data_IF_401485607881
#
_entry.id   IF_401485607881
#
_cell.length_a   1.000
_cell.length_b   1.000
_cell.length_c   1.000
_cell.angle_alpha   90.00
_cell.angle_beta   90.00
_cell.angle_gamma   90.00
#
_symmetry.space_group_name_H-M   'P 1'
#
loop_
_entity.id
_entity.type
_entity.pdbx_description
1 polymer ?
#
# COMPACT_ATOMS: atom_id res chain seq x y z
N UNK A 1 -7.63 6.65 14.05
CA UNK A 1 -6.57 6.20 15.55
C UNK A 1 -5.81 4.85 15.22
N UNK A 2 -4.57 5.27 15.10
CA UNK A 2 -3.87 3.71 14.99
C UNK A 2 -3.69 3.03 16.75
N UNK A 3 -3.72 1.47 16.35
CA UNK A 3 -3.84 0.57 17.45
C UNK A 3 -2.46 -0.18 17.18
N UNK A 4 -1.95 -0.21 18.44
CA UNK A 4 -0.76 -1.08 18.36
C UNK A 4 -1.16 -2.57 19.11
N UNK A 5 -0.09 -2.96 18.96
CA UNK A 5 0.05 -4.56 19.79
C UNK A 5 1.27 -4.69 20.67
N UNK A 6 1.96 -5.11 21.47
CA UNK A 6 2.92 -5.85 21.88
C UNK A 6 3.87 -4.79 22.22
N UNK A 7 3.98 -3.62 22.07
CA UNK A 7 4.80 -2.58 22.23
C UNK A 7 4.98 -1.84 24.03
N UNK A 8 6.19 -2.13 24.25
CA UNK A 8 6.78 -1.11 25.74
C UNK A 8 6.20 0.14 25.97
N UNK A 9 5.53 0.33 27.38
CA UNK A 9 5.29 1.57 27.35
C UNK A 9 5.97 2.92 27.43
N UNK A 10 7.21 2.47 27.29
CA UNK A 10 8.31 3.81 26.67
C UNK A 10 8.47 3.71 25.59
N UNK A 11 8.27 2.90 24.66
CA UNK A 11 8.52 2.92 23.01
C UNK A 11 6.60 3.63 22.73
N UNK A 12 5.95 3.30 23.29
CA UNK A 12 4.38 3.84 22.25
C UNK A 12 4.55 5.35 22.86
N UNK A 13 5.51 5.71 24.27
CA UNK A 13 5.15 7.46 24.14
C UNK A 13 6.37 7.78 23.22
N UNK A 14 7.26 7.28 22.78
CA UNK A 14 8.25 7.66 22.07
C UNK A 14 7.82 7.61 20.60
N UNK A 15 6.04 6.72 20.04
CA UNK A 15 5.96 6.93 18.65
C UNK A 15 5.41 8.33 18.59
N UNK A 16 5.25 9.27 19.40
CA UNK A 16 5.08 11.03 18.72
C UNK A 16 3.66 10.95 17.26
N UNK A 17 2.78 10.11 17.76
CA UNK A 17 1.71 9.44 16.71
C UNK A 17 0.40 10.91 16.88
N UNK A 18 0.74 11.26 15.64
CA UNK A 18 -0.11 12.68 15.11
C UNK A 18 -0.64 12.49 13.78
N UNK A 19 -1.73 13.12 13.85
CA UNK A 19 -2.19 13.41 12.23
C UNK A 19 -1.42 14.11 11.65
N UNK A 20 -1.22 14.04 10.08
CA UNK A 20 -0.89 14.96 9.15
C UNK A 20 -1.40 16.66 9.39
N UNK A 21 -1.31 17.39 9.34
CA UNK A 21 -1.54 18.85 9.38
C UNK A 21 -2.92 18.89 8.56
N UNK A 22 -2.44 19.12 7.18
CA UNK A 22 -3.49 19.11 6.35
C UNK A 22 -4.75 18.49 6.02
N UNK A 23 -4.09 16.89 6.26
CA UNK A 23 -4.60 15.60 5.50
C UNK A 23 -5.18 14.17 6.97
N UNK A 24 -5.85 14.91 8.30
CA UNK A 24 -5.92 14.16 9.62
C UNK A 24 -6.22 12.29 8.91
N UNK A 25 -6.53 12.16 7.95
CA UNK A 25 -6.91 10.80 7.18
C UNK A 25 -5.70 9.76 7.43
N UNK A 26 -4.54 10.60 7.25
CA UNK A 26 -2.54 10.23 7.69
C UNK A 26 -2.34 10.74 8.83
N UNK A 27 -1.48 9.60 9.05
CA UNK A 27 -0.86 9.75 10.41
C UNK A 27 0.54 9.69 10.38
N UNK A 28 0.92 10.53 10.92
CA UNK A 28 2.46 10.63 11.42
C UNK A 28 3.14 9.98 12.75
N UNK A 29 4.09 8.92 12.49
CA UNK A 29 4.68 8.17 13.71
C UNK A 29 6.04 8.37 13.98
N UNK A 30 6.66 8.04 14.63
CA UNK A 30 8.23 7.88 14.65
C UNK A 30 8.41 6.44 15.20
N UNK A 31 8.53 4.79 14.69
CA UNK A 31 8.84 3.97 15.36
C UNK A 31 9.50 4.02 15.97
N UNK A 32 10.01 2.80 17.03
CA UNK A 32 11.57 2.67 17.56
C UNK A 32 12.54 2.07 16.67
N UNK A 33 13.89 2.13 16.72
CA UNK A 33 15.03 1.91 15.47
C UNK A 33 14.63 2.87 14.02
N UNK A 34 14.30 3.63 13.89
CA UNK A 34 13.78 4.52 13.20
C UNK A 34 14.87 5.67 13.28
N UNK A 35 15.70 5.84 12.33
CA UNK A 35 16.58 7.21 12.57
C UNK A 35 16.43 7.88 10.88
N UNK A 36 15.30 8.49 10.44
CA UNK A 36 15.29 9.28 9.21
C UNK A 36 16.20 9.62 8.72
N UNK A 37 16.30 8.57 7.90
CA UNK A 37 17.27 8.31 6.42
C UNK A 37 17.21 9.86 5.30
N UNK A 38 17.75 10.10 4.84
CA UNK A 38 17.97 10.74 3.84
C UNK A 38 16.55 10.69 2.36
N UNK A 39 17.24 11.38 1.32
CA UNK A 39 16.73 11.07 -0.20
C UNK A 39 17.32 9.77 -0.61
N UNK A 40 16.90 8.69 -0.61
CA UNK A 40 17.58 7.37 -1.41
C UNK A 40 16.68 7.54 -3.09
N UNK A 41 18.01 6.91 -4.00
CA UNK A 41 17.42 6.70 -5.58
C UNK A 41 18.47 5.70 -5.50
N UNK A 42 17.80 3.96 -6.13
CA UNK A 42 18.47 3.25 -6.84
C UNK A 42 17.89 1.92 -6.89
N UNK A 43 18.29 0.65 -7.20
CA UNK A 43 18.08 -0.62 -6.92
C UNK A 43 19.17 -1.47 -6.16
N UNK A 44 20.35 -1.02 -5.88
CA UNK A 44 20.98 -2.26 -4.86
C UNK A 44 20.62 -2.45 -3.90
N UNK A 45 21.71 -3.62 -3.10
CA UNK A 45 20.85 -4.19 -1.75
C UNK A 45 20.90 -3.15 -0.95
N UNK A 46 22.01 -2.26 -0.89
CA UNK A 46 21.82 -0.94 0.17
C UNK A 46 20.81 -0.50 0.41
N UNK A 47 19.88 0.03 -1.13
CA UNK A 47 18.69 0.36 -0.83
C UNK A 47 17.80 -0.42 -0.44
N UNK A 48 17.86 -1.62 -0.80
CA UNK A 48 16.64 -2.65 -0.18
C UNK A 48 17.06 -2.94 1.24
N UNK A 49 17.95 -2.72 1.73
CA UNK A 49 18.11 -3.04 3.18
C UNK A 49 18.68 -1.83 4.17
N UNK A 50 17.75 -0.62 3.71
CA UNK A 50 18.18 0.82 4.78
C UNK A 50 17.56 -0.22 5.81
N UNK A 51 17.97 0.35 7.15
CA UNK A 51 17.98 0.43 8.46
C UNK A 51 16.49 0.68 8.98
N UNK A 52 16.41 2.06 7.97
CA UNK A 52 15.34 2.85 9.19
C UNK A 52 13.50 1.72 7.93
N UNK A 53 13.90 1.29 6.90
CA UNK A 53 12.90 0.18 6.65
C UNK A 53 12.91 -1.12 7.30
N UNK A 54 13.95 -1.79 7.74
CA UNK A 54 13.46 -2.67 8.18
C UNK A 54 12.93 -2.64 10.12
N UNK A 55 13.30 -1.11 10.15
CA UNK A 55 12.87 -1.05 11.51
C UNK A 55 11.09 -0.80 11.21
N UNK A 56 10.87 0.25 10.17
CA UNK A 56 9.28 0.03 9.56
C UNK A 56 8.24 -1.37 9.35
N UNK A 57 9.40 -2.14 8.72
CA UNK A 57 8.55 -3.51 8.43
C UNK A 57 8.36 -4.38 9.60
N UNK A 58 9.46 -4.22 10.61
CA UNK A 58 9.17 -5.12 12.04
C UNK A 58 7.99 -4.40 12.54
N UNK A 59 8.31 -3.16 12.63
CA UNK A 59 7.27 -2.52 13.52
C UNK A 59 5.48 -2.66 12.86
N UNK A 60 5.55 -2.78 11.76
CA UNK A 60 4.50 -3.27 10.88
C UNK A 60 3.80 -4.42 10.89
N UNK A 61 4.63 -5.53 11.06
CA UNK A 61 4.29 -6.80 11.42
C UNK A 61 4.20 -7.08 12.56
N UNK A 62 4.78 -6.78 13.80
CA UNK A 62 4.71 -6.89 15.16
C UNK A 62 3.72 -5.78 16.21
N UNK A 63 4.27 -4.87 15.99
CA UNK A 63 3.35 -3.58 16.61
C UNK A 63 2.21 -3.33 16.16
N UNK A 64 2.30 -2.85 14.74
CA UNK A 64 1.02 -2.10 14.23
C UNK A 64 0.07 -3.33 14.31
N UNK A 65 -1.34 -2.38 14.48
CA UNK A 65 -2.83 -3.38 14.25
C UNK A 65 -3.49 -2.47 13.40
N UNK A 66 -3.94 -3.16 12.15
CA UNK A 66 -4.56 -2.52 11.22
C UNK A 66 -5.94 -2.18 11.78
N UNK A 67 -6.73 -0.70 11.32
CA UNK A 67 -7.78 -0.26 11.54
C UNK A 67 -8.60 -1.09 12.04
N UNK A 68 -9.83 -1.30 12.95
CA UNK A 68 -10.76 -2.43 12.73
C UNK A 68 -11.78 -2.74 11.82
N UNK A 69 -12.33 -1.98 11.26
CA UNK A 69 -13.50 -1.87 10.20
C UNK A 69 -12.91 -2.36 9.31
N UNK A 70 -11.58 -1.92 8.88
CA UNK A 70 -10.79 -2.73 7.09
C UNK A 70 -10.59 -4.11 7.30
N UNK A 71 -11.64 -5.10 7.00
CA UNK A 71 -11.66 -6.30 6.94
C UNK A 71 -10.80 -6.82 5.99
N UNK A 72 -11.11 -6.29 4.89
CA UNK A 72 -10.15 -6.48 3.30
C UNK A 72 -8.84 -5.61 3.31
N UNK A 73 -8.29 -6.67 2.81
CA UNK A 73 -6.53 -6.78 2.67
C UNK A 73 -6.49 -6.40 1.43
N UNK A 74 -6.00 -5.16 0.64
CA UNK A 74 -5.81 -4.93 -1.07
C UNK A 74 -5.03 -4.39 -0.83
N UNK A 75 -4.01 -5.56 -1.41
CA UNK A 75 -2.33 -5.48 -1.76
C UNK A 75 -2.48 -4.65 -3.11
N UNK A 76 -1.88 -3.67 -2.97
CA UNK A 76 -1.81 -2.21 -4.74
C UNK A 76 -0.49 -2.52 -4.60
N UNK A 77 0.13 -1.76 -6.36
CA UNK A 77 1.07 -1.48 -6.69
C UNK A 77 1.65 -0.19 -6.00
N UNK A 78 3.33 -0.12 -5.67
CA UNK A 78 3.52 1.64 -5.98
C UNK A 78 3.68 2.49 -7.16
N UNK A 79 3.69 3.28 -6.60
CA UNK A 79 3.55 4.34 -7.93
C UNK A 79 5.43 5.31 -7.73
N UNK A 80 5.58 5.64 -8.93
CA UNK A 80 7.17 6.61 -8.84
C UNK A 80 6.55 7.87 -8.11
N UNK A 81 5.40 8.52 -7.99
CA UNK A 81 5.45 9.51 -7.38
C UNK A 81 4.10 9.57 -5.94
N UNK A 82 5.17 10.46 -4.86
CA UNK A 82 4.60 9.84 -3.14
C UNK A 82 4.29 11.44 -3.52
N UNK A 83 3.20 11.18 -1.80
CA UNK A 83 2.72 10.21 -1.26
C UNK A 83 1.43 9.37 -2.75
N UNK A 84 1.77 8.04 -2.70
CA UNK A 84 0.69 7.37 -3.86
C UNK A 84 -0.47 7.85 -4.10
N UNK A 85 -1.44 8.39 -2.66
CA UNK A 85 -2.76 8.53 -3.26
C UNK A 85 -2.87 9.98 -3.53
N UNK A 86 -1.58 10.56 -4.42
CA UNK A 86 -1.54 11.71 -5.18
C UNK A 86 -1.16 11.40 -6.00
N UNK A 87 -0.80 10.72 -6.38
CA UNK A 87 -0.06 10.01 -7.94
C UNK A 87 -1.30 9.80 -8.39
N UNK A 88 -1.02 9.97 -10.15
CA UNK A 88 -1.78 10.30 -10.65
C UNK A 88 -2.19 8.92 -11.38
N UNK A 89 -1.46 8.08 -10.97
CA UNK A 89 -1.14 6.67 -11.74
C UNK A 89 -2.29 5.90 -9.99
N UNK A 90 -2.50 6.18 -9.56
CA UNK A 90 -3.40 5.35 -8.14
C UNK A 90 -4.29 6.49 -7.82
N UNK A 91 -4.82 7.54 -8.01
CA UNK A 91 -5.44 8.44 -7.27
C UNK A 91 -6.55 7.71 -7.83
N UNK A 92 -7.02 7.31 -9.14
CA UNK A 92 -8.28 6.93 -9.34
C UNK A 92 -8.57 5.43 -8.26
N UNK A 93 -7.65 4.93 -7.98
CA UNK A 93 -7.68 3.14 -7.54
C UNK A 93 -7.80 4.12 -5.90
N UNK A 94 -7.36 4.83 -5.35
CA UNK A 94 -7.69 5.85 -4.10
C UNK A 94 -9.43 6.03 -3.80
N UNK A 95 -9.68 6.82 -4.67
CA UNK A 95 -11.22 7.23 -4.91
C UNK A 95 -11.94 5.85 -5.15
N UNK A 96 -12.07 5.23 -5.76
CA UNK A 96 -12.54 3.57 -5.47
C UNK A 96 -12.70 2.77 -4.61
N UNK A 97 -11.64 2.81 -4.10
CA UNK A 97 -11.69 2.19 -2.44
C UNK A 97 -12.42 3.27 -1.24
N UNK A 98 -11.63 4.59 -1.16
CA UNK A 98 -12.63 5.09 -0.48
C UNK A 98 -14.33 5.47 -0.04
N UNK A 99 -14.74 4.48 -1.39
CA UNK A 99 -16.54 4.14 -1.45
C UNK A 99 -16.54 3.04 -0.12
N UNK A 100 -15.58 2.12 -0.21
CA UNK A 100 -15.76 0.73 0.48
C UNK A 100 -14.57 0.73 1.81
N UNK A 101 -14.99 1.39 2.92
CA UNK A 101 -14.52 1.77 3.96
C UNK A 101 -14.20 0.48 4.92
N UNK A 102 -14.94 -0.78 4.51
CA UNK A 102 -14.04 -2.09 4.68
C UNK A 102 -12.62 -2.40 3.94
N UNK A 103 -12.09 -1.86 3.08
CA UNK A 103 -11.15 -2.04 2.35
C UNK A 103 -9.80 -1.49 2.87
N UNK A 104 -9.16 -2.39 3.47
CA UNK A 104 -7.26 -1.59 4.08
C UNK A 104 -6.69 -1.76 2.75
N UNK A 105 -6.09 -0.87 1.79
CA UNK A 105 -5.47 -0.31 1.34
C UNK A 105 -3.28 -0.61 1.95
N UNK A 106 -2.95 -1.51 1.27
CA UNK A 106 -1.81 -1.59 1.62
C UNK A 106 -1.25 -1.73 0.75
N UNK A 107 0.60 -0.31 -0.09
CA UNK A 107 1.47 -0.41 -1.06
C UNK A 107 2.13 -1.30 -0.99
N UNK A 108 2.53 -2.14 -1.94
CA UNK A 108 3.75 -2.97 -2.38
C UNK A 108 4.81 -2.22 -3.09
N UNK A 109 5.63 -2.23 -2.38
CA UNK A 109 6.91 -1.39 -2.72
C UNK A 109 8.40 -1.43 -2.32
N UNK A 110 9.53 -1.30 -3.01
CA UNK A 110 10.96 -1.35 -2.09
C UNK A 110 11.22 -1.38 -0.97
N UNK A 111 10.81 -0.64 -0.51
CA UNK A 111 10.48 -0.76 1.17
C UNK A 111 10.25 -1.67 1.91
N UNK A 112 9.29 -2.18 0.99
CA UNK A 112 8.24 -3.22 2.06
C UNK A 112 6.95 -2.76 1.45
N UNK A 113 6.19 -2.95 2.74
CA UNK A 113 4.56 -2.70 2.81
C UNK A 113 4.52 -1.25 3.22
N UNK A 114 3.52 -0.53 2.51
CA UNK A 114 3.07 0.72 3.26
C UNK A 114 1.65 0.48 3.37
N UNK A 115 1.34 0.90 4.64
CA UNK A 115 -0.56 1.05 4.57
C UNK A 115 -0.97 2.87 4.40
N UNK A 116 -1.99 2.31 3.69
CA UNK A 116 -2.40 3.83 3.07
C UNK A 116 -2.48 4.73 3.73
N UNK A 117 -2.57 4.96 5.29
CA UNK A 117 -3.18 5.96 6.29
C UNK A 117 -1.40 6.26 6.90
N UNK A 118 -0.02 5.83 6.64
CA UNK A 118 1.10 5.78 6.95
C UNK A 118 1.76 6.35 5.99
N UNK A 119 1.47 6.40 4.82
CA UNK A 119 1.92 7.06 3.54
C UNK A 119 2.69 8.12 3.47
N UNK A 120 2.27 9.19 4.03
CA UNK A 120 3.10 10.51 4.49
C UNK A 120 4.13 10.60 5.19
N UNK A 121 4.62 9.42 5.94
CA UNK A 121 5.59 8.98 7.23
C UNK A 121 7.13 9.52 5.89
N UNK A 122 8.07 10.44 6.52
CA UNK A 122 9.28 10.50 5.90
C UNK A 122 9.77 9.65 4.84
N UNK A 123 10.09 8.22 5.22
CA UNK A 123 10.81 7.41 4.58
C UNK A 123 9.62 6.85 3.13
N UNK A 124 8.51 7.36 3.47
CA UNK A 124 7.82 6.16 2.56
C UNK A 124 7.61 7.48 1.80
N UNK A 125 7.83 9.00 1.78
CA UNK A 125 7.75 9.88 0.42
C UNK A 125 9.69 10.31 -0.02
N UNK A 126 10.62 9.39 0.54
CA UNK A 126 12.13 10.14 0.42
C UNK A 126 12.82 9.24 0.04
N UNK A 127 12.27 7.71 -0.88
CA UNK A 127 12.83 7.19 -1.72
C UNK A 127 12.11 7.33 -3.38
N UNK A 128 13.33 6.73 -4.10
CA UNK A 128 12.93 6.44 -5.96
C UNK A 128 13.32 5.13 -6.30
N UNK A 129 12.47 4.41 -7.08
CA UNK A 129 13.37 3.36 -8.12
C UNK A 129 13.68 3.97 -8.90
N UNK A 130 14.66 3.82 -9.43
CA UNK A 130 15.85 4.15 -10.80
C UNK A 130 16.74 2.98 -10.94
N UNK A 131 16.59 1.96 -11.34
CA UNK A 131 17.80 0.83 -12.25
C UNK A 131 18.60 1.55 -12.77
N UNK A 132 20.02 1.77 -12.68
CA UNK A 132 20.98 2.14 -13.40
C UNK A 132 21.29 1.55 -14.32
N UNK A 133 21.79 2.45 -15.53
CA UNK A 133 21.91 2.10 -17.01
C UNK A 133 22.91 0.93 -17.18
N UNK A 134 22.51 -0.50 -17.46
CA UNK A 134 23.16 -1.33 -17.92
C UNK A 134 22.88 -2.47 -16.53
N UNK A 135 22.29 -2.73 -16.25
CA UNK A 135 21.88 -3.42 -14.89
C UNK A 135 20.50 -4.36 -15.60
N UNK A 136 21.00 -5.43 -15.11
CA UNK A 136 20.11 -6.68 -15.59
C UNK A 136 18.49 -6.66 -14.63
N UNK A 137 17.46 -6.37 -15.30
CA UNK A 137 16.58 -6.04 -15.15
C UNK A 137 15.82 -7.35 -14.16
N UNK A 138 16.35 -8.80 -14.38
CA UNK A 138 16.13 -9.49 -14.01
C UNK A 138 16.33 -10.27 -12.50
N UNK A 139 17.50 -9.93 -12.67
CA UNK A 139 18.70 -9.67 -11.59
C UNK A 139 18.46 -8.99 -10.40
N UNK A 140 17.48 -7.47 -11.03
CA UNK A 140 16.90 -6.60 -9.82
C UNK A 140 15.80 -6.98 -9.59
N UNK A 141 14.87 -7.27 -10.61
CA UNK A 141 13.86 -8.34 -9.85
C UNK A 141 13.86 -9.53 -8.77
N UNK A 142 14.54 -10.50 -9.20
CA UNK A 142 14.93 -11.22 -8.10
C UNK A 142 15.52 -10.61 -6.87
N UNK A 143 16.25 -10.10 -6.66
CA UNK A 143 16.64 -9.58 -5.31
C UNK A 143 15.54 -8.46 -4.53
N UNK A 144 14.92 -8.07 -5.27
CA UNK A 144 13.36 -7.30 -5.09
C UNK A 144 12.29 -8.70 -4.59
N UNK A 145 12.30 -9.62 -5.12
CA UNK A 145 11.67 -10.65 -4.58
C UNK A 145 11.45 -11.19 -3.21
N UNK A 146 13.41 -11.52 -3.34
CA UNK A 146 13.76 -12.45 -2.06
C UNK A 146 13.17 -11.74 -0.93
N UNK A 147 13.83 -9.52 -1.28
CA UNK A 147 13.53 -9.19 0.14
C UNK A 147 12.07 -8.57 0.10
N UNK A 148 10.86 -8.65 -0.56
CA UNK A 148 9.53 -7.64 -0.54
C UNK A 148 8.59 -9.01 0.12
N UNK A 149 8.89 -9.87 -0.85
CA UNK A 149 7.88 -11.02 -0.70
C UNK A 149 7.61 -11.75 0.85
N UNK A 150 9.20 -12.09 1.31
CA UNK A 150 8.85 -12.00 2.95
C UNK A 150 8.42 -11.12 3.74
N UNK A 151 8.38 -10.28 3.68
CA UNK A 151 8.46 -8.67 4.14
C UNK A 151 6.52 -8.70 4.18
N UNK A 152 6.08 -9.37 2.52
CA UNK A 152 4.80 -9.27 2.65
C UNK A 152 3.63 -10.58 3.24
N UNK A 153 4.54 -11.45 3.07
CA UNK A 153 4.39 -13.01 4.02
C UNK A 153 3.89 -12.29 5.29
N UNK A 154 4.80 -12.17 6.02
CA UNK A 154 5.03 -11.85 7.13
C UNK A 154 4.08 -11.39 7.85
N UNK A 155 3.92 -9.99 7.24
CA UNK A 155 3.13 -8.41 7.83
C UNK A 155 1.25 -9.68 7.43
N UNK A 156 1.03 -10.23 6.53
CA UNK A 156 -0.12 -10.62 6.13
C UNK A 156 0.05 -11.96 7.01
N UNK A 157 0.60 -12.75 7.91
CA UNK A 157 0.53 -13.66 8.69
C UNK A 157 0.17 -13.44 9.93
N UNK A 158 1.34 -12.15 10.45
CA UNK A 158 1.36 -11.58 11.66
C UNK A 158 -0.06 -11.21 12.13
N UNK A 159 -0.90 -10.55 11.27
CA UNK A 159 -2.62 -10.03 10.30
C UNK A 159 -3.03 -10.66 10.57
N UNK A 160 -3.30 -12.23 10.53
CA UNK A 160 -4.81 -13.43 9.90
C UNK A 160 -5.99 -13.10 10.29
N UNK A 161 -5.60 -12.88 11.87
CA UNK A 161 -7.19 -12.73 12.57
C UNK A 161 -7.71 -11.91 12.16
N UNK A 162 -7.39 -10.29 11.75
CA UNK A 162 -7.83 -9.70 11.28
C UNK A 162 -8.36 -9.30 9.88
N UNK A 163 -7.60 -10.01 8.96
CA UNK A 163 -8.37 -9.84 7.90
C UNK A 163 -9.01 -11.07 6.89
N UNK A 164 -10.46 -10.83 6.67
CA UNK A 164 -10.93 -11.95 6.36
C UNK A 164 -11.11 -11.99 5.05
N UNK A 165 -9.81 -11.61 4.07
CA UNK A 165 -9.80 -11.90 2.72
C UNK A 165 -8.37 -10.91 2.55
N UNK A 166 -7.62 -11.83 1.43
CA UNK A 166 -6.63 -10.76 0.76
C UNK A 166 -7.03 -10.54 -0.90
N UNK A 167 -7.04 -9.51 -1.76
CA UNK A 167 -7.17 -9.33 -3.00
C UNK A 167 -5.51 -8.73 -3.78
N UNK A 168 -4.91 -9.26 -4.07
CA UNK A 168 -4.01 -8.81 -4.98
C UNK A 168 -3.91 -7.92 -6.41
N UNK A 169 -4.07 -6.60 -6.03
CA UNK A 169 -4.08 -5.71 -7.41
C UNK A 169 -2.96 -5.79 -8.19
N UNK A 170 -2.97 -6.75 -9.32
CA UNK A 170 -1.11 -6.59 -9.73
C UNK A 170 -1.42 -6.94 -11.40
N UNK A 171 -0.90 -6.19 -12.26
CA UNK A 171 -1.38 -6.45 -13.33
C UNK A 171 -0.40 -7.94 -13.86
N UNK A 172 0.50 -8.67 -13.73
CA UNK A 172 1.03 -9.38 -14.65
C UNK A 172 0.41 -10.92 -13.82
N UNK A 173 0.61 -11.94 -14.77
CA UNK A 173 0.67 -13.17 -14.26
C UNK A 173 1.55 -13.28 -12.97
N UNK A 174 2.73 -12.56 -13.14
CA UNK A 174 3.66 -12.36 -12.13
C UNK A 174 2.72 -11.65 -11.00
N UNK A 175 2.14 -12.29 -10.29
CA UNK A 175 2.10 -12.67 -8.64
C UNK A 175 3.12 -13.82 -8.75
N UNK A 176 4.01 -14.29 -9.56
CA UNK A 176 4.71 -15.95 -9.64
C UNK A 176 5.62 -16.22 -8.20
N UNK A 177 6.22 -15.63 -7.59
CA UNK A 177 6.81 -15.78 -6.02
C UNK A 177 5.71 -15.72 -5.25
N UNK A 178 5.20 -14.14 -5.21
CA UNK A 178 4.04 -13.48 -4.73
C UNK A 178 2.52 -14.58 -4.04
N UNK A 179 2.13 -14.30 -5.21
CA UNK A 179 0.85 -14.81 -5.44
C UNK A 179 0.56 -16.60 -5.04
N UNK A 180 1.96 -17.21 -5.42
CA UNK A 180 2.54 -18.61 -4.85
C UNK A 180 2.34 -18.82 -3.42
N UNK A 181 2.64 -17.95 -2.78
CA UNK A 181 3.14 -17.04 -1.67
C UNK A 181 2.12 -17.09 -0.81
N UNK A 182 1.34 -15.98 -1.55
CA UNK A 182 0.06 -15.90 -0.60
C UNK A 182 -1.19 -16.88 -0.67
N UNK A 183 -1.17 -17.75 -1.83
CA UNK A 183 -1.92 -19.23 -2.06
C UNK A 183 -1.38 -20.42 -1.03
N UNK A 184 -0.90 -19.74 -0.26
CA UNK A 184 -0.47 -20.95 0.92
C UNK A 184 -1.34 -20.50 2.14
N UNK A 185 -1.39 -19.66 2.21
CA UNK A 185 -1.49 -18.52 3.59
C UNK A 185 -3.17 -19.17 3.65
N UNK A 186 -3.52 -19.37 4.94
CA UNK A 186 -5.15 -19.67 4.95
C UNK A 186 -6.50 -18.70 4.91
N UNK A 187 -6.33 -17.85 3.71
CA UNK A 187 -6.90 -16.63 3.83
C UNK A 187 -7.45 -16.98 2.06
N UNK A 188 -9.12 -16.72 2.29
CA UNK A 188 -9.10 -16.66 0.88
C UNK A 188 -8.80 -15.46 -0.13
N UNK A 189 -8.21 -15.54 -1.15
CA UNK A 189 -7.13 -14.48 -2.19
C UNK A 189 -7.98 -14.61 -3.41
N UNK A 190 -7.84 -13.30 -3.26
CA UNK A 190 -8.60 -12.86 -5.31
C UNK A 190 -7.36 -11.99 -5.65
N UNK A 191 -7.83 -11.75 -7.31
CA UNK A 191 -6.65 -11.27 -7.91
C UNK A 191 -7.11 -10.60 -8.76
N UNK A 192 -6.76 -9.18 -9.12
CA UNK A 192 -6.87 -8.28 -10.05
C UNK A 192 -5.94 -7.61 -10.42
N UNK A 193 -5.96 -7.73 -11.90
CA UNK A 193 -7.26 -8.21 -12.64
C UNK A 193 -7.18 -9.46 -12.86
N UNK A 194 -8.51 -10.16 -13.43
CA UNK A 194 -8.21 -11.77 -13.39
C UNK A 194 -7.70 -11.78 -15.29
N UNK A 195 -7.70 -13.10 -16.18
CA UNK A 195 -7.12 -13.17 -17.07
C UNK A 195 -7.16 -12.26 -18.16
N UNK A 196 -8.82 -12.24 -18.46
CA UNK A 196 -10.15 -11.21 -19.02
C UNK A 196 -9.53 -10.17 -19.01
N UNK A 197 -9.80 -9.30 -17.74
CA UNK A 197 -9.55 -8.17 -17.70
C UNK A 197 -8.10 -8.06 -17.98
N UNK A 198 -7.04 -8.40 -17.58
CA UNK A 198 -5.30 -8.33 -18.22
C UNK A 198 -5.62 -8.39 -19.50
N UNK A 199 -5.86 -9.45 -20.31
CA UNK A 199 -5.79 -9.19 -21.86
C UNK A 199 -6.47 -8.17 -22.38
N UNK A 200 -7.27 -7.58 -21.84
CA UNK A 200 -7.95 -6.59 -22.52
C UNK A 200 -7.29 -4.69 -22.21
N UNK A 201 -6.42 -4.86 -20.63
CA UNK A 201 -5.61 -3.85 -20.32
C UNK A 201 -4.44 -3.92 -21.09
N UNK A 202 -3.67 -5.37 -21.49
CA UNK A 202 -2.45 -5.46 -22.66
C UNK A 202 -2.57 -4.70 -23.93
N UNK A 203 -3.98 -5.45 -24.45
CA UNK A 203 -4.71 -5.20 -25.63
C UNK A 203 -4.33 -3.79 -26.51
N UNK A 204 -3.96 -2.72 -25.54
CA UNK A 204 -3.56 -1.18 -26.03
C UNK A 204 -1.97 -0.90 -25.13
N UNK A 205 -1.76 0.21 -25.90
CA UNK A 205 -0.10 0.61 -25.49
C UNK A 205 -0.26 1.31 -24.13
N UNK A 206 0.44 0.99 -23.22
CA UNK A 206 0.19 1.67 -21.67
C UNK A 206 1.79 3.14 -22.19
N UNK A 207 1.38 4.12 -21.57
CA UNK A 207 2.13 5.04 -21.71
C UNK A 207 3.67 4.51 -20.74
N UNK A 208 3.00 4.37 -19.83
CA UNK A 208 4.02 3.71 -18.87
C UNK A 208 3.64 2.49 -18.47
N UNK A 209 4.16 1.51 -18.04
CA UNK A 209 4.10 -0.37 -17.32
C UNK A 209 2.76 0.09 -16.23
N UNK A 210 3.09 0.82 -15.42
CA UNK A 210 2.19 1.41 -14.10
C UNK A 210 0.85 1.82 -14.76
N UNK A 211 0.79 2.16 -15.66
CA UNK A 211 -0.49 2.53 -15.79
C UNK A 211 -1.67 1.65 -16.04
N UNK A 212 -0.99 0.30 -16.14
CA UNK A 212 -2.54 -0.80 -15.89
C UNK A 212 -3.24 -0.26 -14.61
N UNK A 213 -2.63 0.37 -13.55
CA UNK A 213 -3.36 0.41 -12.50
C UNK A 213 -4.63 1.59 -12.42
N UNK A 214 -4.48 2.46 -13.11
CA UNK A 214 -5.48 3.41 -13.53
C UNK A 214 -6.16 3.18 -14.76
N UNK A 215 -5.60 1.64 -15.82
CA UNK A 215 -6.87 1.63 -16.72
C UNK A 215 -8.33 1.13 -16.29
N UNK A 216 -9.09 1.81 -17.07
CA UNK A 216 -10.95 1.57 -16.58
C UNK A 216 -11.01 -0.05 -16.52
N UNK A 217 -10.41 -1.09 -17.21
CA UNK A 217 -10.69 -2.18 -17.31
C UNK A 217 -10.38 -2.73 -15.68
N UNK A 218 -9.51 -2.34 -15.51
CA UNK A 218 -8.43 -3.08 -13.88
C UNK A 218 -9.74 -2.40 -12.79
N UNK A 219 -9.89 -1.09 -13.05
CA UNK A 219 -11.09 -0.64 -12.15
C UNK A 219 -11.90 -1.37 -11.81
N UNK A 220 -12.67 -1.23 -13.09
CA UNK A 220 -14.11 -2.03 -13.48
C UNK A 220 -14.15 -3.08 -12.56
N UNK A 221 -13.38 -3.98 -13.40
CA UNK A 221 -12.62 -5.44 -12.36
C UNK A 221 -12.89 -5.50 -10.90
N UNK A 222 -11.99 -4.27 -10.23
CA UNK A 222 -11.45 -4.62 -8.94
C UNK A 222 -13.01 -3.94 -8.03
N UNK A 223 -14.07 -2.86 -8.81
CA UNK A 223 -15.06 -2.50 -8.55
C UNK A 223 -16.20 -3.71 -8.06
N UNK A 224 -16.04 -4.70 -9.18
CA UNK A 224 -17.33 -5.88 -8.94
C UNK A 224 -16.99 -6.76 -8.10
N UNK A 225 -15.52 -6.81 -7.70
CA UNK A 225 -15.03 -7.65 -6.86
C UNK A 225 -15.31 -7.31 -5.63
N UNK A 226 -15.14 -6.13 -5.13
CA UNK A 226 -15.69 -5.14 -4.05
C UNK A 226 -16.81 -5.73 -3.52
N UNK A 227 -18.20 -5.15 -4.71
CA UNK A 227 -19.59 -4.98 -4.71
C UNK A 227 -19.45 -6.70 -4.05
N UNK A 228 -18.95 -8.03 -4.80
CA UNK A 228 -19.05 -8.77 -4.52
C UNK A 228 -18.99 -9.30 -3.02
N UNK A 229 -17.86 -8.94 -2.67
CA UNK A 229 -17.62 -9.02 -1.22
C UNK A 229 -18.53 -8.33 -0.09
N UNK A 230 -18.64 -7.09 -0.77
CA UNK A 230 -19.61 -6.36 0.78
C UNK A 230 -20.75 -6.99 0.75
N UNK A 231 -21.55 -7.38 -0.50
CA UNK A 231 -23.05 -8.18 -0.72
C UNK A 231 -23.01 -9.50 0.21
N UNK A 232 -21.39 -10.32 -0.18
CA UNK A 232 -21.56 -11.71 0.59
C UNK A 232 -21.22 -10.94 2.08
N UNK A 233 -20.28 -10.21 2.55
CA UNK A 233 -20.06 -10.08 3.68
C UNK A 233 -20.76 -9.16 4.48
N UNK A 234 -21.90 -8.69 3.70
CA UNK A 234 -23.66 -7.86 4.62
C UNK A 234 -24.12 -8.73 5.00
N UNK A 235 -24.52 -10.16 3.96
CA UNK A 235 -24.90 -11.45 3.96
C UNK A 235 -24.60 -12.17 5.33
N UNK A 236 -23.74 -11.90 6.13
CA UNK A 236 -22.90 -12.82 7.13
C UNK A 236 -22.63 -12.34 8.48
N UNK A 237 -22.76 -10.46 8.75
CA UNK A 237 -22.56 -9.97 9.22
C UNK A 237 -21.50 -9.09 9.46
N UNK A 238 -20.39 -9.64 8.83
CA UNK A 238 -19.56 -9.08 8.61
C UNK A 238 -18.97 -7.65 8.51
N UNK A 239 -19.73 -6.63 8.21
CA UNK A 239 -19.89 -5.65 7.53
C UNK A 239 -20.60 -5.10 8.70
N UNK A 240 -20.26 -4.08 9.56
CA UNK A 240 -21.13 -3.46 10.83
C UNK A 240 -21.93 -1.89 9.69
N UNK A 241 -23.03 -2.23 10.17
CA UNK A 241 -24.09 -1.35 9.68
C UNK A 241 -24.09 0.34 9.72
N UNK A 242 -22.96 0.91 10.57
CA UNK A 242 -21.99 2.33 10.06
C UNK A 242 -21.48 2.59 8.85
N UNK A 243 -20.56 1.26 8.39
CA UNK A 243 -20.16 1.19 7.46
C UNK A 243 -20.82 1.46 5.45
N UNK A 244 -22.11 1.16 5.93
CA UNK A 244 -23.20 1.21 4.71
C UNK A 244 -23.73 2.72 4.55
N UNK A 245 -24.32 3.44 5.96
CA UNK A 245 -24.71 4.30 5.70
C UNK A 245 -23.13 5.79 5.45
N UNK A 246 -22.11 5.76 5.82
CA UNK A 246 -21.24 6.77 5.87
C UNK A 246 -20.08 6.63 4.44
N UNK A 247 -21.12 6.20 3.56
CA UNK A 247 -20.14 6.39 1.82
C UNK A 247 -19.54 7.88 1.60
N UNK A 248 -18.54 7.93 1.82
CA UNK A 248 -18.12 9.44 1.59
C UNK A 248 -18.32 10.30 0.24
N UNK A 249 -18.51 11.36 0.23
CA UNK A 249 -19.32 11.73 -1.32
C UNK A 249 -17.60 12.05 -1.88
N UNK A 250 -17.55 11.90 -3.20
CA UNK A 250 -16.42 12.27 -4.08
C UNK A 250 -15.93 13.02 -3.80
N UNK A 251 -14.36 13.82 -3.83
CA UNK A 251 -13.34 14.96 -3.26
C UNK A 251 -14.03 15.72 -4.60
N UNK A 252 -14.11 17.07 -4.01
CA UNK A 252 -14.20 17.83 -5.21
C UNK A 252 -13.31 18.32 -6.12
N UNK A 253 -13.61 18.36 -7.73
CA UNK A 253 -12.51 18.53 -8.30
C UNK A 253 -11.29 20.03 -7.70
N UNK A 254 -11.72 20.72 -7.82
CA UNK A 254 -11.13 21.75 -6.88
C UNK A 254 -10.00 22.00 -6.05
N UNK A 255 -10.24 20.37 -5.10
CA UNK A 255 -9.09 20.03 -4.11
C UNK A 255 -7.41 18.63 -5.40
N UNK A 256 -8.03 18.53 -6.61
CA UNK A 256 -7.27 17.62 -7.60
C UNK A 256 -6.58 18.01 -8.05
N UNK A 257 -6.22 20.07 -8.19
CA UNK A 257 -5.71 20.40 -9.06
C UNK A 257 -4.35 21.36 -8.53
N UNK A 258 -4.25 21.93 -7.26
CA UNK A 258 -2.97 22.51 -6.83
C UNK A 258 -2.27 22.46 -5.59
N UNK A 259 -1.56 21.12 -5.79
CA UNK A 259 -0.26 20.52 -4.51
C UNK A 259 0.97 21.14 -4.44
N UNK A 260 1.14 22.18 -3.56
CA UNK A 260 2.44 22.67 -3.71
C UNK A 260 3.25 22.03 -2.53
N UNK A 261 4.20 21.59 -2.93
CA UNK A 261 4.91 20.76 -1.48
C UNK A 261 5.32 21.85 -0.95
N UNK A 262 5.79 21.30 1.09
CA UNK A 262 6.49 22.23 1.93
C UNK A 262 7.35 22.60 1.21
N UNK A 263 7.91 23.88 1.29
CA UNK A 263 9.30 23.95 0.68
C UNK A 263 10.20 23.09 1.82
N UNK A 264 11.19 22.50 1.06
CA UNK A 264 12.35 22.06 1.52
C UNK A 264 13.76 23.29 2.18
N UNK A 265 12.77 22.68 3.64
CA UNK A 265 14.27 23.46 4.40
C UNK A 265 15.52 23.40 3.66
N UNK A 266 16.30 24.39 3.04
CA UNK A 266 17.19 24.19 2.30
C UNK A 266 18.68 23.26 3.14
N UNK A 267 18.67 22.09 2.71
CA UNK A 267 19.87 21.70 3.41
C UNK A 267 21.35 22.53 2.97
N UNK A 268 21.66 23.66 3.76
CA UNK A 268 22.83 24.71 3.49
C UNK A 268 23.85 23.47 3.29
N UNK A 269 25.14 23.90 2.55
CA UNK A 269 26.02 23.05 1.88
C UNK A 269 27.26 22.85 2.72
#
# INVERSE_FOLDING_TARGET
>A
MIRLRNLAPEDRARLNVRPYPSRPEYVLLDPPGTTPSGYFRGTSDAYLEIPEAEAWQRFLAECYLPPSERRLLLLQPCSWAKPYDMSATLQPLAELCRRYPFVHRVVMSNVGLVPAELQMNPLFCAYDWAPPQGEDLDEVRRRYTLRTVPRIVDYVEQHLDHYAAVVLYSPTPAGGALLRALRRIPRPLLTVPDDSSYARIHAYPLRDPDDWARHPAALEHLRRVLERVEERWAAVGLLSVRAREERPPPLPPEQMGRWQFPPTEEATP
#
